data_IF_354175791543
#
_entry.id   IF_354175791543
#
_cell.length_a   1.000
_cell.length_b   1.000
_cell.length_c   1.000
_cell.angle_alpha   90.00
_cell.angle_beta   90.00
_cell.angle_gamma   90.00
#
_symmetry.space_group_name_H-M   'P 1'
#
loop_
_entity.id
_entity.type
_entity.pdbx_description
1 polymer ?
#
# COMPACT_ATOMS: atom_id res chain seq x y z
N UNK A 1 -14.41 2.11 18.27
CA UNK A 1 -15.90 1.81 17.55
C UNK A 1 -15.14 0.62 16.64
N UNK A 2 -16.41 0.24 17.01
CA UNK A 2 -16.50 -1.78 16.18
C UNK A 2 -17.59 -1.56 15.35
N UNK A 3 -17.65 -2.40 14.21
CA UNK A 3 -18.64 -2.73 13.08
C UNK A 3 -19.63 -2.15 13.24
N UNK A 4 -20.16 -2.23 14.39
CA UNK A 4 -21.52 -1.76 14.75
C UNK A 4 -21.48 -0.14 15.35
N UNK A 5 -20.76 0.49 15.33
CA UNK A 5 -20.36 1.94 15.47
C UNK A 5 -20.88 2.53 16.84
N UNK A 6 -20.35 1.28 17.93
CA UNK A 6 -20.15 1.38 19.44
C UNK A 6 -19.19 2.53 19.70
N UNK A 7 -19.63 3.39 20.44
CA UNK A 7 -19.12 4.04 21.28
C UNK A 7 -19.14 3.69 22.78
N UNK A 8 -17.95 2.86 23.26
CA UNK A 8 -17.81 2.91 24.94
C UNK A 8 -17.03 4.01 25.46
N UNK A 9 -17.48 4.63 26.49
CA UNK A 9 -16.73 5.62 27.11
C UNK A 9 -16.03 4.79 28.46
N UNK A 10 -14.88 5.85 28.74
CA UNK A 10 -14.17 4.98 29.40
C UNK A 10 -12.78 4.99 29.08
N UNK A 11 -11.80 4.59 29.80
CA UNK A 11 -10.69 4.01 29.21
C UNK A 11 -10.26 3.19 28.61
N UNK A 12 -8.69 2.90 27.60
CA UNK A 12 -8.45 2.21 26.64
C UNK A 12 -6.94 2.01 27.78
N UNK A 13 -6.45 0.10 28.02
CA UNK A 13 -5.74 0.16 28.30
C UNK A 13 -4.96 -0.81 27.01
N UNK A 14 -3.40 -0.37 26.58
CA UNK A 14 -2.77 -1.25 25.88
C UNK A 14 -1.55 -1.96 26.34
N UNK A 15 -1.65 -3.16 26.29
CA UNK A 15 -0.23 -3.76 26.87
C UNK A 15 -0.05 -4.54 25.47
N UNK A 16 1.44 -4.61 25.70
CA UNK A 16 2.69 -5.88 24.44
C UNK A 16 2.10 -5.26 23.16
N UNK A 17 1.54 -4.04 22.53
CA UNK A 17 1.59 -3.43 21.43
C UNK A 17 -0.46 -4.11 21.13
N UNK A 18 -1.17 -4.60 22.13
CA UNK A 18 -2.33 -5.03 21.42
C UNK A 18 -3.31 -4.42 22.35
N UNK A 19 -4.55 -3.68 22.26
CA UNK A 19 -5.43 -3.54 23.23
C UNK A 19 -6.15 -4.70 24.18
N UNK A 20 -6.04 -4.40 25.42
CA UNK A 20 -6.02 -5.43 26.64
C UNK A 20 -7.53 -5.08 27.06
N UNK A 21 -7.62 -3.69 27.29
CA UNK A 21 -9.30 -3.77 28.02
C UNK A 21 -9.82 -2.24 27.23
N UNK A 22 -10.85 -2.20 27.07
CA UNK A 22 -11.80 -0.85 26.78
C UNK A 22 -12.47 -0.49 27.94
N UNK A 23 -12.93 1.15 27.73
CA UNK A 23 -13.88 1.35 28.93
C UNK A 23 -14.12 0.90 30.76
N UNK A 24 -15.03 0.88 30.98
CA UNK A 24 -14.82 1.14 32.62
C UNK A 24 -13.92 -0.83 33.16
N UNK A 25 -13.57 -1.33 32.73
CA UNK A 25 -13.18 -2.68 33.06
C UNK A 25 -11.26 -2.47 32.71
N UNK A 26 -10.82 -1.54 31.58
CA UNK A 26 -9.78 -1.11 31.51
C UNK A 26 -8.92 -0.26 32.59
N UNK A 27 -9.36 0.15 33.66
CA UNK A 27 -8.91 0.39 35.00
C UNK A 27 -8.80 -0.44 35.99
N UNK A 28 -9.48 -1.52 35.95
CA UNK A 28 -9.53 -3.04 36.63
C UNK A 28 -8.81 -3.97 36.31
N UNK A 29 -8.19 -3.35 34.82
CA UNK A 29 -7.03 -4.68 34.42
C UNK A 29 -6.15 -3.96 34.69
N UNK A 30 -5.51 -2.52 34.12
CA UNK A 30 -4.48 -2.25 35.08
C UNK A 30 -3.80 -2.32 36.35
N UNK A 31 -4.87 -2.26 37.55
CA UNK A 31 -4.74 -2.82 38.62
C UNK A 31 -4.50 -4.38 38.77
N UNK A 32 -4.60 -4.97 38.04
CA UNK A 32 -3.77 -6.35 38.18
C UNK A 32 -2.37 -6.37 37.18
N UNK A 33 -2.36 -5.72 36.89
CA UNK A 33 -0.72 -5.27 36.30
C UNK A 33 0.60 -5.18 37.61
N UNK A 34 1.57 -5.62 37.55
CA UNK A 34 2.54 -5.30 38.15
C UNK A 34 2.94 -4.11 38.66
N UNK A 35 2.27 -3.69 40.21
CA UNK A 35 2.39 -2.17 40.75
C UNK A 35 1.63 -1.52 39.76
N UNK A 36 0.31 -2.18 39.40
CA UNK A 36 -1.00 -1.09 39.01
C UNK A 36 -1.00 -0.01 38.47
N UNK A 37 0.12 0.29 37.79
CA UNK A 37 0.24 1.67 36.90
C UNK A 37 0.82 0.94 35.80
N UNK A 38 0.35 1.88 34.53
CA UNK A 38 1.08 2.00 33.24
C UNK A 38 2.57 2.64 33.31
N UNK A 39 3.35 2.25 32.24
CA UNK A 39 4.35 2.96 32.00
C UNK A 39 4.47 4.56 31.27
N UNK A 40 3.11 4.61 30.50
CA UNK A 40 2.44 6.18 29.97
C UNK A 40 1.21 6.30 30.40
N UNK A 41 0.97 7.72 30.27
CA UNK A 41 -0.44 7.58 30.37
C UNK A 41 -0.93 9.23 29.81
N UNK A 42 -2.03 8.74 28.76
CA UNK A 42 -2.53 10.11 27.96
C UNK A 42 -3.44 10.03 28.29
N UNK A 43 -4.04 11.96 28.77
CA UNK A 43 -5.57 12.51 29.07
C UNK A 43 -6.00 12.12 27.81
N UNK A 44 -6.71 12.10 27.26
CA UNK A 44 -7.67 11.89 26.16
C UNK A 44 -9.32 12.84 26.41
N UNK A 45 -9.64 12.96 27.70
CA UNK A 45 -10.98 13.75 27.86
C UNK A 45 -11.34 14.47 26.95
N UNK A 46 -12.60 14.65 26.51
CA UNK A 46 -13.08 15.07 25.43
C UNK A 46 -12.47 14.81 23.94
N UNK A 47 -11.79 13.24 23.67
CA UNK A 47 -11.55 12.84 22.54
C UNK A 47 -11.56 11.57 22.15
N UNK A 48 -12.13 11.04 20.96
CA UNK A 48 -12.36 9.65 20.45
C UNK A 48 -11.40 9.06 20.15
N UNK A 49 -11.27 7.89 20.73
CA UNK A 49 -10.19 6.93 20.34
C UNK A 49 -10.44 6.14 19.34
N UNK A 50 -9.90 6.46 18.03
CA UNK A 50 -10.31 5.30 17.09
C UNK A 50 -9.30 4.81 16.52
N UNK A 51 -9.95 3.70 15.59
CA UNK A 51 -8.57 2.83 14.94
C UNK A 51 -8.27 3.32 14.29
N UNK A 52 -6.69 3.35 14.15
CA UNK A 52 -5.81 3.95 12.90
C UNK A 52 -6.88 3.53 11.54
N UNK A 53 -6.51 4.86 10.50
CA UNK A 53 -6.68 4.77 9.16
C UNK A 53 -6.40 3.78 8.15
N UNK A 54 -6.84 3.11 7.06
CA UNK A 54 -6.20 2.40 6.46
C UNK A 54 -6.20 2.89 4.89
N UNK A 55 -5.39 3.56 4.62
CA UNK A 55 -5.19 3.53 3.09
C UNK A 55 -4.74 2.80 2.02
N UNK A 56 -6.01 2.16 1.45
CA UNK A 56 -6.02 1.18 0.82
C UNK A 56 -5.29 1.52 -0.67
N UNK A 57 -4.74 2.25 -1.11
CA UNK A 57 -4.42 2.54 -2.71
C UNK A 57 -3.54 4.06 -2.85
N UNK A 58 -2.29 3.88 -2.62
CA UNK A 58 -1.32 5.15 -3.22
C UNK A 58 -0.16 4.68 -3.83
N UNK A 59 0.85 5.92 -4.09
CA UNK A 59 1.96 5.64 -4.97
C UNK A 59 2.91 6.60 -4.00
N UNK A 60 3.70 6.39 -2.94
CA UNK A 60 4.54 6.66 -2.17
C UNK A 60 5.88 7.68 -2.79
N UNK A 61 5.60 7.03 -4.12
CA UNK A 61 6.80 7.98 -5.19
C UNK A 61 6.40 9.36 -6.03
N UNK A 62 5.25 9.46 -5.79
CA UNK A 62 4.18 10.21 -6.63
C UNK A 62 3.94 11.78 -5.47
N UNK A 63 4.73 11.40 -4.45
CA UNK A 63 4.11 12.64 -3.41
C UNK A 63 4.99 14.22 -3.85
N UNK A 64 5.91 14.36 -4.71
CA UNK A 64 6.67 15.25 -4.90
C UNK A 64 6.12 16.05 -6.38
N UNK A 65 5.06 14.97 -6.76
CA UNK A 65 4.73 14.78 -8.40
C UNK A 65 2.99 16.18 -8.03
N UNK A 66 2.56 16.59 -6.51
CA UNK A 66 1.44 17.13 -6.43
C UNK A 66 1.61 18.16 -6.98
N UNK A 67 0.27 18.99 -8.05
CA UNK A 67 0.26 20.57 -8.37
C UNK A 67 1.13 20.45 -9.82
N UNK A 68 1.41 19.44 -10.37
CA UNK A 68 2.55 19.24 -11.49
C UNK A 68 1.59 18.72 -12.70
N UNK A 69 0.45 18.27 -12.14
CA UNK A 69 -0.18 17.36 -13.14
C UNK A 69 -1.45 17.14 -12.61
N UNK A 70 -2.33 18.37 -13.18
CA UNK A 70 -3.54 18.48 -13.42
C UNK A 70 -4.12 18.49 -14.46
N UNK A 71 -5.58 18.34 -14.40
CA UNK A 71 -6.54 18.42 -15.79
C UNK A 71 -6.32 17.65 -16.99
N UNK A 72 -5.97 16.00 -17.00
CA UNK A 72 -6.62 15.54 -18.29
C UNK A 72 -6.75 14.14 -18.01
N UNK A 73 -6.74 13.37 -19.33
CA UNK A 73 -7.52 12.05 -19.33
C UNK A 73 -7.12 11.11 -18.83
N UNK A 74 -6.78 9.76 -18.30
CA UNK A 74 -5.66 9.41 -17.68
C UNK A 74 -4.35 8.81 -18.41
N UNK A 75 -4.54 8.32 -19.77
CA UNK A 75 -3.75 7.90 -20.77
C UNK A 75 -2.52 9.08 -21.17
N UNK A 76 -3.43 10.45 -21.15
CA UNK A 76 -2.26 11.60 -21.67
C UNK A 76 -1.95 11.93 -20.00
N UNK A 77 -2.49 12.10 -18.85
CA UNK A 77 -1.53 12.18 -17.75
C UNK A 77 -0.88 11.30 -17.59
N UNK A 78 -0.90 10.06 -17.38
CA UNK A 78 0.18 9.14 -17.26
C UNK A 78 1.68 9.49 -18.33
N UNK A 79 1.36 9.61 -19.98
CA UNK A 79 2.38 9.83 -20.88
C UNK A 79 3.02 11.47 -20.78
N UNK A 80 2.12 12.01 -20.26
CA UNK A 80 2.78 13.77 -20.15
C UNK A 80 3.48 14.08 -19.31
N UNK A 81 3.02 13.37 -18.16
CA UNK A 81 3.21 14.03 -16.53
C UNK A 81 4.32 12.70 -15.80
N UNK A 82 3.38 11.74 -15.59
CA UNK A 82 3.50 10.97 -14.49
C UNK A 82 4.90 9.68 -14.92
N UNK A 83 4.55 9.35 -15.91
CA UNK A 83 5.59 8.07 -16.29
C UNK A 83 6.97 9.19 -16.44
N UNK A 84 6.72 10.30 -16.80
CA UNK A 84 8.45 11.20 -17.49
C UNK A 84 9.16 11.56 -16.05
N UNK A 85 8.26 11.94 -15.03
CA UNK A 85 7.90 12.06 -14.19
C UNK A 85 9.19 11.10 -12.81
N UNK A 86 8.80 9.97 -13.19
CA UNK A 86 8.85 8.33 -12.81
C UNK A 86 9.58 8.33 -13.03
N UNK A 87 10.20 8.60 -14.57
CA UNK A 87 11.36 7.89 -15.11
C UNK A 87 12.44 8.56 -14.72
N UNK A 88 12.33 10.05 -14.34
CA UNK A 88 13.56 11.01 -13.92
C UNK A 88 13.69 10.61 -12.31
N UNK A 89 13.07 9.57 -11.41
CA UNK A 89 13.44 9.53 -10.30
C UNK A 89 14.88 8.74 -10.04
N UNK A 90 15.78 9.26 -9.15
CA UNK A 90 16.91 8.74 -8.49
C UNK A 90 16.19 8.17 -6.87
N UNK A 91 17.28 7.28 -6.68
CA UNK A 91 17.15 6.55 -4.89
C UNK A 91 16.89 7.80 -4.29
N UNK A 92 17.55 9.52 -4.01
CA UNK A 92 17.25 10.32 -3.20
C UNK A 92 16.23 10.54 -3.48
N UNK A 93 15.21 11.14 -4.08
CA UNK A 93 14.40 11.82 -4.90
C UNK A 93 13.07 10.36 -4.92
N UNK A 94 13.06 9.34 -4.95
CA UNK A 94 11.97 8.59 -4.15
C UNK A 94 11.92 8.48 -2.65
N UNK A 95 13.52 8.65 -1.99
CA UNK A 95 13.24 8.42 -0.59
C UNK A 95 12.76 9.59 0.17
N UNK A 96 13.22 11.26 -0.16
CA UNK A 96 12.25 12.42 -0.18
C UNK A 96 11.08 12.11 -0.36
N UNK A 97 10.70 11.72 -1.84
CA UNK A 97 8.73 11.87 -1.77
C UNK A 97 8.20 10.02 -0.50
N UNK A 98 8.81 9.35 -0.70
CA UNK A 98 8.32 8.78 0.51
C UNK A 98 8.28 9.01 1.97
N UNK A 99 9.31 9.46 2.21
CA UNK A 99 9.60 10.11 3.70
C UNK A 99 8.20 11.21 3.90
N UNK A 100 8.20 12.34 2.98
CA UNK A 100 7.34 13.28 3.04
C UNK A 100 5.90 12.57 2.99
N UNK A 101 5.59 11.73 1.86
CA UNK A 101 4.08 10.92 2.02
C UNK A 101 4.03 10.14 3.49
N UNK A 102 4.55 9.64 3.80
CA UNK A 102 4.75 8.75 5.32
C UNK A 102 4.57 10.17 6.43
N UNK A 103 5.15 10.76 6.03
CA UNK A 103 5.25 11.52 7.66
C UNK A 103 3.75 12.61 7.36
N UNK A 104 2.77 12.63 6.33
CA UNK A 104 1.91 13.89 6.10
C UNK A 104 0.49 12.38 6.27
N UNK A 105 0.61 11.18 5.73
CA UNK A 105 -0.15 9.71 6.22
C UNK A 105 -0.13 9.96 8.29
N UNK A 106 0.89 9.64 8.84
CA UNK A 106 0.94 9.50 10.12
C UNK A 106 0.52 10.70 10.48
N UNK A 107 0.47 11.92 10.61
CA UNK A 107 0.01 13.27 10.65
C UNK A 107 -1.69 13.59 10.58
N UNK A 108 -1.84 12.34 9.96
CA UNK A 108 -2.96 12.28 9.28
C UNK A 108 -3.90 11.34 10.24
N UNK A 109 -3.72 10.03 10.84
CA UNK A 109 -3.91 9.27 11.67
C UNK A 109 -3.72 7.84 10.74
N UNK A 110 -3.01 7.91 9.82
CA UNK A 110 -3.33 6.59 8.61
C UNK A 110 -2.09 5.40 9.38
N UNK A 111 -2.04 4.64 10.01
CA UNK A 111 -1.41 3.75 10.47
C UNK A 111 -0.69 1.85 9.55
N UNK A 112 -1.82 2.33 8.05
CA UNK A 112 -1.79 0.77 7.88
C UNK A 112 -2.01 1.63 5.93
N UNK A 113 -0.68 0.98 5.35
CA UNK A 113 -0.77 1.58 3.70
C UNK A 113 -0.64 0.42 2.83
N UNK A 114 -1.31 0.42 1.80
CA UNK A 114 -1.06 -0.16 0.51
C UNK A 114 -0.53 0.17 -0.76
N UNK A 115 0.36 0.31 -1.13
CA UNK A 115 1.97 1.42 -1.68
C UNK A 115 1.73 0.50 -2.95
N UNK A 116 1.52 1.24 -4.18
CA UNK A 116 1.68 0.12 -5.55
C UNK A 116 3.16 0.16 -6.11
N UNK A 117 4.12 1.22 -5.19
CA UNK A 117 5.53 0.96 -5.09
C UNK A 117 5.77 1.39 -6.28
N UNK A 118 7.15 1.50 -6.94
CA UNK A 118 7.77 2.04 -8.11
C UNK A 118 8.49 0.47 -9.14
N UNK A 119 8.32 1.24 -10.33
CA UNK A 119 9.21 0.01 -11.08
C UNK A 119 10.69 -0.05 -10.71
N UNK A 120 11.80 1.24 -10.08
CA UNK A 120 13.06 0.91 -9.90
C UNK A 120 13.06 1.41 -8.56
N UNK A 121 13.79 0.88 -7.93
CA UNK A 121 14.37 1.67 -6.43
C UNK A 121 13.43 1.27 -5.58
N UNK A 122 12.81 -0.01 -5.61
CA UNK A 122 11.84 0.19 -4.23
C UNK A 122 12.12 0.04 -3.13
N UNK A 123 13.61 -0.55 -3.09
CA UNK A 123 14.22 -1.16 -1.84
C UNK A 123 14.12 0.34 -0.90
N UNK A 124 14.55 1.33 -1.77
CA UNK A 124 14.44 2.53 -0.71
C UNK A 124 13.36 3.20 -0.54
N UNK A 125 11.88 2.82 -1.07
CA UNK A 125 10.52 2.82 -0.56
C UNK A 125 10.23 1.74 0.78
N UNK A 126 10.82 0.74 0.75
CA UNK A 126 10.69 -0.62 2.06
C UNK A 126 11.49 -0.22 3.34
N UNK A 127 12.95 0.82 2.69
CA UNK A 127 13.34 1.40 3.98
C UNK A 127 12.92 2.35 4.83
N UNK A 128 12.19 3.23 3.76
CA UNK A 128 11.50 4.35 4.92
C UNK A 128 10.37 3.85 5.22
N UNK A 129 9.63 2.65 5.01
CA UNK A 129 8.21 2.03 5.38
C UNK A 129 9.24 1.20 6.67
N UNK A 130 10.25 0.70 7.08
CA UNK A 130 10.16 0.28 8.16
C UNK A 130 10.84 1.13 8.94
N UNK A 131 11.61 2.11 8.41
CA UNK A 131 12.02 3.44 9.49
C UNK A 131 10.41 4.03 10.04
N UNK A 132 9.89 4.28 9.55
CA UNK A 132 8.53 5.19 9.81
C UNK A 132 7.91 4.36 10.66
N UNK A 133 7.91 3.04 11.05
CA UNK A 133 7.04 2.56 11.98
C UNK A 133 5.78 1.95 11.21
N UNK A 134 4.68 2.45 10.67
CA UNK A 134 3.88 1.99 9.71
C UNK A 134 3.55 0.19 9.36
N UNK A 135 2.57 0.41 9.43
CA UNK A 135 2.12 -1.11 8.73
C UNK A 135 1.84 -0.64 7.19
N UNK A 136 2.25 -1.84 6.34
CA UNK A 136 2.26 -1.37 4.78
C UNK A 136 2.17 -3.07 3.97
N UNK A 137 1.29 -3.09 2.99
CA UNK A 137 1.89 -3.75 2.03
C UNK A 137 2.22 -2.76 0.49
N UNK A 138 3.04 -3.69 0.19
CA UNK A 138 3.89 -2.47 -0.73
C UNK A 138 4.69 -3.20 -1.99
N UNK A 139 4.66 -3.00 -3.42
CA UNK A 139 4.87 -3.74 -4.29
C UNK A 139 6.16 -3.09 -5.01
N UNK A 140 6.78 -3.78 -5.98
CA UNK A 140 7.64 -3.57 -7.20
C UNK A 140 6.16 -2.94 -8.67
N UNK A 141 6.18 -2.00 -8.98
CA UNK A 141 5.46 -2.00 -10.14
C UNK A 141 6.31 -3.04 -10.97
N UNK A 142 5.62 -3.48 -11.77
CA UNK A 142 5.72 -4.29 -13.02
C UNK A 142 5.25 -3.83 -14.40
N UNK A 143 6.45 -3.19 -15.05
CA UNK A 143 5.35 -2.86 -16.70
C UNK A 143 6.92 -3.22 -17.79
N UNK A 144 6.31 -4.36 -18.53
CA UNK A 144 7.29 -4.99 -19.57
C UNK A 144 6.00 -4.50 -21.25
N UNK A 145 5.27 -3.86 -21.10
CA UNK A 145 4.44 -3.39 -22.28
C UNK A 145 4.06 -1.87 -22.21
N UNK A 146 3.47 -1.09 -22.91
CA UNK A 146 2.38 -0.38 -23.25
C UNK A 146 3.35 0.80 -24.09
N UNK A 147 2.51 1.70 -25.13
CA UNK A 147 2.54 2.31 -25.78
C UNK A 147 3.13 3.86 -24.98
N UNK A 148 3.76 4.98 -25.32
CA UNK A 148 4.59 5.87 -24.62
C UNK A 148 5.30 5.74 -23.38
N UNK A 149 4.96 4.55 -22.82
CA UNK A 149 5.97 3.98 -21.74
C UNK A 149 7.70 4.95 -21.77
N UNK A 150 7.99 5.27 -20.95
CA UNK A 150 9.37 6.16 -21.06
C UNK A 150 10.46 4.37 -20.72
N UNK A 151 11.63 3.88 -21.68
CA UNK A 151 12.48 3.18 -21.49
C UNK A 151 12.94 2.54 -20.24
N UNK A 152 12.78 3.72 -19.06
CA UNK A 152 13.32 3.44 -17.79
C UNK A 152 12.14 2.77 -17.11
N UNK A 153 11.10 3.20 -17.64
CA UNK A 153 9.87 2.29 -16.91
C UNK A 153 9.70 0.85 -17.26
N UNK A 154 9.92 0.54 -18.65
CA UNK A 154 9.90 -0.74 -19.27
C UNK A 154 11.42 -2.01 -18.59
N UNK A 155 11.05 -3.05 -18.17
CA UNK A 155 11.54 -4.11 -17.65
C UNK A 155 11.45 -4.89 -18.76
N UNK A 156 12.32 -5.92 -18.97
CA UNK A 156 11.99 -7.41 -19.12
C UNK A 156 11.19 -8.16 -18.46
N UNK A 157 10.24 -8.99 -18.57
CA UNK A 157 9.34 -9.55 -17.84
C UNK A 157 9.90 -9.93 -16.65
N UNK A 158 11.33 -11.05 -17.38
CA UNK A 158 11.71 -12.25 -16.24
C UNK A 158 12.46 -11.51 -15.44
N UNK A 159 12.93 -10.59 -15.39
CA UNK A 159 13.82 -8.96 -15.00
C UNK A 159 12.90 -8.83 -13.87
N UNK A 160 11.77 -8.16 -14.64
CA UNK A 160 11.02 -7.89 -13.28
C UNK A 160 10.19 -8.27 -12.39
N UNK A 161 10.20 -10.07 -12.62
CA UNK A 161 9.63 -10.76 -11.56
C UNK A 161 10.26 -11.10 -10.98
N UNK A 162 11.94 -10.81 -11.47
CA UNK A 162 12.75 -11.89 -10.24
C UNK A 162 13.48 -10.88 -9.29
N UNK A 163 13.07 -9.87 -9.37
CA UNK A 163 12.98 -8.45 -8.65
C UNK A 163 11.97 -8.19 -7.70
N UNK A 164 11.02 -8.42 -8.04
CA UNK A 164 9.98 -8.11 -6.92
C UNK A 164 9.91 -9.65 -6.69
N UNK A 165 10.19 -10.96 -6.21
CA UNK A 165 10.51 -12.12 -6.15
C UNK A 165 11.78 -11.67 -4.83
N UNK A 166 12.57 -10.88 -5.28
CA UNK A 166 13.97 -10.79 -4.24
C UNK A 166 13.48 -9.79 -3.34
N UNK A 167 12.58 -8.81 -3.87
CA UNK A 167 11.68 -7.40 -2.90
C UNK A 167 11.18 -8.43 -1.96
N UNK A 168 10.12 -9.27 -2.38
CA UNK A 168 9.70 -10.29 -1.04
C UNK A 168 10.06 -11.22 -0.04
N UNK A 169 11.04 -11.69 -0.98
CA UNK A 169 11.70 -12.42 0.05
C UNK A 169 12.52 -11.52 0.96
N UNK A 170 13.31 -10.67 1.07
CA UNK A 170 13.66 -9.58 1.77
C UNK A 170 13.04 -8.85 2.65
N UNK A 171 11.66 -8.47 2.33
CA UNK A 171 10.83 -7.73 3.18
C UNK A 171 9.53 -7.84 3.70
N UNK A 172 8.98 -9.08 2.95
CA UNK A 172 7.43 -10.33 3.21
C UNK A 172 8.02 -10.25 4.70
N UNK A 173 7.14 -10.18 5.87
CA UNK A 173 7.00 -10.13 7.06
C UNK A 173 8.46 -9.71 7.69
N UNK A 174 8.89 -8.34 6.97
CA UNK A 174 9.53 -7.72 7.96
C UNK A 174 9.74 -6.56 8.68
N UNK A 175 10.15 -6.17 9.70
CA UNK A 175 9.65 -5.14 10.60
C UNK A 175 8.68 -5.81 11.89
N UNK A 176 8.81 -7.47 12.50
CA UNK A 176 8.20 -7.94 13.23
C UNK A 176 6.80 -8.01 12.67
N UNK A 177 6.32 -8.61 11.23
CA UNK A 177 5.44 -8.90 10.17
C UNK A 177 4.55 -7.43 9.81
N UNK A 178 5.37 -6.19 10.21
CA UNK A 178 4.51 -4.62 9.87
C UNK A 178 4.59 -4.61 8.28
N UNK A 179 5.64 -5.49 7.58
CA UNK A 179 5.48 -5.23 6.12
C UNK A 179 5.45 -6.22 5.44
N UNK A 180 4.46 -6.38 4.31
CA UNK A 180 4.70 -7.65 3.62
C UNK A 180 4.23 -6.92 1.37
N UNK A 181 4.45 -7.91 1.04
CA UNK A 181 4.62 -7.43 -0.09
C UNK A 181 3.91 -7.97 -1.10
N UNK A 182 3.70 -6.97 -2.07
CA UNK A 182 2.72 -7.43 -3.22
C UNK A 182 3.43 -7.47 -4.33
N UNK A 183 2.43 -8.61 -5.01
CA UNK A 183 3.71 -8.03 -7.11
C UNK A 183 2.27 -6.87 -7.16
N UNK A 184 2.60 -6.04 -7.92
CA UNK A 184 2.16 -4.93 -8.79
C UNK A 184 2.18 -4.41 -9.99
N UNK A 185 1.76 -5.75 -11.08
CA UNK A 185 1.45 -5.64 -12.42
C UNK A 185 0.58 -4.26 -12.31
N UNK A 186 1.27 -3.11 -13.12
CA UNK A 186 0.80 -1.71 -12.95
C UNK A 186 -1.04 -1.93 -13.31
N UNK A 187 -0.79 -2.00 -14.58
CA UNK A 187 -2.40 -1.89 -15.06
C UNK A 187 -2.30 -2.77 -16.32
N UNK A 188 -3.52 -3.18 -17.11
CA UNK A 188 -3.70 -4.20 -18.30
C UNK A 188 -2.79 -3.49 -19.94
N UNK A 189 -2.77 -2.29 -19.62
CA UNK A 189 -1.97 -1.45 -20.79
C UNK A 189 -0.48 -1.51 -20.91
N UNK A 190 -0.02 -1.49 -19.47
CA UNK A 190 1.27 -1.78 -19.25
C UNK A 190 2.16 -2.89 -18.72
N UNK A 191 1.46 -4.10 -19.08
CA UNK A 191 1.89 -5.56 -19.01
C UNK A 191 1.41 -6.32 -20.09
N UNK A 192 1.97 -7.37 -20.59
CA UNK A 192 1.84 -8.28 -21.53
C UNK A 192 0.99 -9.64 -20.95
N UNK A 193 0.37 -10.08 -21.37
CA UNK A 193 -0.19 -11.25 -20.90
C UNK A 193 0.06 -12.65 -20.92
N UNK A 194 1.62 -12.56 -21.23
CA UNK A 194 3.01 -13.34 -20.25
C UNK A 194 2.97 -12.91 -19.34
N UNK A 195 3.48 -11.72 -18.69
CA UNK A 195 3.73 -11.26 -17.44
C UNK A 195 2.53 -11.55 -16.36
N UNK A 196 1.47 -10.99 -16.97
CA UNK A 196 0.05 -11.55 -16.03
C UNK A 196 -0.07 -12.76 -15.50
N UNK A 197 0.47 -13.95 -16.23
CA UNK A 197 0.27 -15.57 -16.46
C UNK A 197 1.57 -15.57 -15.26
N UNK A 198 2.54 -14.87 -15.79
CA UNK A 198 4.06 -15.24 -14.37
C UNK A 198 3.84 -14.66 -13.24
N UNK A 199 2.49 -13.17 -13.28
CA UNK A 199 2.38 -12.61 -11.97
C UNK A 199 1.62 -13.67 -11.43
N UNK A 200 0.68 -14.37 -11.99
CA UNK A 200 -0.47 -15.54 -11.29
C UNK A 200 -0.10 -16.12 -10.37
N UNK A 201 0.75 -17.22 -11.71
CA UNK A 201 1.43 -18.71 -11.15
C UNK A 201 2.36 -18.15 -9.78
N UNK A 202 3.44 -16.88 -9.94
CA UNK A 202 3.92 -16.29 -8.51
C UNK A 202 3.46 -16.46 -7.57
N UNK A 203 2.56 -15.16 -6.93
CA UNK A 203 1.28 -15.09 -6.22
C UNK A 203 0.91 -16.51 -5.82
N UNK A 204 0.35 -17.53 -6.47
CA UNK A 204 0.08 -18.55 -5.94
C UNK A 204 0.86 -19.52 -5.32
N UNK A 205 2.42 -19.23 -6.12
CA UNK A 205 3.82 -20.28 -5.17
C UNK A 205 4.36 -19.73 -4.23
N UNK A 206 3.79 -18.52 -4.31
CA UNK A 206 4.60 -17.77 -3.04
C UNK A 206 3.81 -16.76 -1.96
N UNK A 207 2.32 -17.59 -2.01
CA UNK A 207 1.64 -16.70 -1.17
C UNK A 207 1.37 -14.93 -0.81
N UNK A 208 1.53 -14.09 -2.28
CA UNK A 208 1.70 -12.86 -2.35
C UNK A 208 0.69 -12.37 -2.98
N UNK A 209 0.35 -11.36 -2.31
CA UNK A 209 -0.98 -10.29 -2.81
C UNK A 209 -0.26 -9.64 -4.27
N UNK A 210 -1.64 -9.61 -5.15
CA UNK A 210 -1.93 -8.97 -6.47
C UNK A 210 -2.43 -7.74 -6.31
N UNK A 211 -1.85 -6.71 -6.76
CA UNK A 211 -1.99 -5.22 -6.13
C UNK A 211 -1.88 -4.85 -7.67
N UNK A 212 -3.21 -4.01 -8.23
CA UNK A 212 -3.10 -3.71 -9.54
C UNK A 212 -4.32 -2.41 -10.30
N UNK A 213 -3.93 -1.87 -10.66
CA UNK A 213 -5.19 -0.60 -11.47
C UNK A 213 -6.46 -1.26 -12.49
N UNK A 214 -7.34 -1.21 -11.76
CA UNK A 214 -8.23 -1.76 -12.84
C UNK A 214 -9.69 -1.08 -12.78
N UNK A 215 -10.23 -1.33 -13.90
CA UNK A 215 -11.08 -0.16 -14.79
C UNK A 215 -11.36 1.54 -14.15
N UNK A 216 -9.88 2.06 -14.33
CA UNK A 216 -9.73 3.13 -13.92
C UNK A 216 -10.47 4.07 -14.73
N UNK A 217 -10.66 4.17 -15.90
CA UNK A 217 -11.65 4.75 -16.84
C UNK A 217 -11.80 4.37 -18.21
N UNK A 218 -12.71 5.15 -18.74
CA UNK A 218 -13.13 4.23 -19.72
C UNK A 218 -12.54 3.60 -21.11
N UNK A 219 -10.71 4.38 -21.12
CA UNK A 219 -10.23 4.01 -22.18
C UNK A 219 -9.35 2.61 -21.27
N UNK A 220 -9.28 2.70 -20.95
CA UNK A 220 -8.40 1.51 -19.82
C UNK A 220 -9.25 -0.16 -20.09
N UNK A 221 -10.20 -0.22 -20.00
CA UNK A 221 -11.19 -1.34 -20.58
C UNK A 221 -11.53 -1.44 -21.94
N UNK A 222 -10.69 -2.54 -22.82
CA UNK A 222 -10.63 -2.98 -24.26
C UNK A 222 -12.31 -3.56 -23.96
N UNK A 223 -13.20 -3.11 -24.97
CA UNK A 223 -14.28 -3.84 -24.98
C UNK A 223 -14.57 -5.58 -25.01
N UNK A 224 -13.26 -6.23 -25.22
CA UNK A 224 -13.50 -7.46 -25.40
C UNK A 224 -12.54 -8.15 -23.43
N UNK A 225 -12.03 -6.87 -22.80
CA UNK A 225 -12.17 -7.56 -21.06
C UNK A 225 -13.12 -7.21 -20.24
N UNK A 226 -14.43 -6.40 -20.93
CA UNK A 226 -15.84 -6.15 -19.81
C UNK A 226 -16.22 -7.37 -20.16
N UNK A 227 -16.03 -8.27 -21.17
CA UNK A 227 -16.50 -9.77 -20.83
C UNK A 227 -15.97 -10.98 -20.12
N UNK A 228 -14.93 -10.75 -20.32
CA UNK A 228 -14.15 -11.45 -19.51
C UNK A 228 -13.88 -11.47 -17.63
N UNK A 229 -14.06 -10.16 -17.29
CA UNK A 229 -14.44 -9.37 -15.92
C UNK A 229 -15.75 -10.00 -15.43
N UNK A 230 -16.29 -10.27 -16.07
CA UNK A 230 -18.23 -10.59 -15.95
C UNK A 230 -18.05 -12.34 -15.53
N UNK A 231 -17.29 -13.08 -16.27
CA UNK A 231 -17.31 -14.67 -16.20
C UNK A 231 -16.52 -15.07 -14.69
N UNK A 232 -15.66 -14.07 -14.39
CA UNK A 232 -14.69 -14.33 -13.01
C UNK A 232 -15.80 -13.99 -11.94
N UNK A 233 -16.76 -13.13 -11.97
CA UNK A 233 -17.64 -12.90 -10.54
C UNK A 233 -18.16 -14.27 -11.18
N UNK A 234 -18.10 -15.33 -9.85
CA UNK A 234 -18.90 -16.52 -9.67
C UNK A 234 -20.55 -15.45 -8.58
N UNK A 235 -21.72 -16.44 -8.69
CA UNK A 235 -22.52 -16.01 -7.80
C UNK A 235 -22.10 -16.13 -6.42
N UNK A 236 -22.35 -14.78 -5.80
CA UNK A 236 -22.21 -14.02 -4.22
C UNK A 236 -22.67 -15.37 -3.42
N UNK A 237 -22.44 -16.43 -2.80
CA UNK A 237 -23.36 -16.94 -1.64
C UNK A 237 -24.07 -15.79 -0.87
N UNK A 238 -25.28 -16.08 -0.57
CA UNK A 238 -26.35 -15.19 0.41
C UNK A 238 -25.97 -15.51 1.54
#
# INVERSE_FOLDING_TARGET
MDTAGTVVPGDLLIQDGLIAAVGPAARDALLQLPGGRADASYDAAGCFVLPGLVHAHLHLCQTLFRGLAEQSDLLRWLRESIWPLEAAHTEASIAASARLGLCELVAGGVTCINDMGTVRHTAVIADALEESGIRAVFGKALMDAGEGVPAELKQRRQEALDEALALAKRYDCAAGGRLRVSLAPRFILSCTEALWRDVADASAENRLIVHTHLAEGPAAVPPTAASTARASAGPSAR
#
